data_IF_812670674402
#
_entry.id   IF_812670674402
#
_cell.length_a   1.000
_cell.length_b   1.000
_cell.length_c   1.000
_cell.angle_alpha   90.00
_cell.angle_beta   90.00
_cell.angle_gamma   90.00
#
_symmetry.space_group_name_H-M   'P 1'
#
loop_
_entity.id
_entity.type
_entity.pdbx_description
1 polymer ?
#
# COMPACT_ATOMS: atom_id res chain seq x y z
N UNK A 1 -3.00 -8.54 -13.93
CA UNK A 1 -3.76 -7.11 -12.25
C UNK A 1 -3.08 -6.19 -12.82
N UNK A 2 -4.04 -5.01 -11.87
CA UNK A 2 -3.14 -3.79 -11.73
C UNK A 2 -3.88 -3.31 -10.19
N UNK A 3 -2.70 -3.30 -9.74
CA UNK A 3 -2.53 -2.90 -7.78
C UNK A 3 -2.98 -1.22 -7.94
N UNK A 4 -3.31 -0.56 -6.52
CA UNK A 4 -3.06 0.69 -6.16
C UNK A 4 -2.17 1.01 -4.82
N UNK A 5 -2.33 2.26 -4.47
CA UNK A 5 -2.07 2.05 -3.43
C UNK A 5 -0.93 1.54 -2.99
N UNK A 6 -0.08 1.11 -3.47
CA UNK A 6 1.01 0.34 -2.54
C UNK A 6 2.05 1.07 -1.21
N UNK A 7 1.90 2.26 -1.33
CA UNK A 7 2.62 3.04 -0.48
C UNK A 7 1.73 3.09 1.02
N UNK A 8 0.24 3.05 0.79
CA UNK A 8 -0.72 3.31 1.91
C UNK A 8 -0.79 4.68 2.20
N UNK A 9 -1.38 5.31 1.07
CA UNK A 9 -1.01 6.55 0.95
C UNK A 9 -0.24 7.62 1.51
N UNK A 10 0.86 7.25 1.82
CA UNK A 10 2.41 7.48 2.43
C UNK A 10 2.37 7.32 3.42
N UNK A 11 1.32 6.45 4.05
CA UNK A 11 1.93 5.84 5.74
C UNK A 11 3.61 4.94 6.20
N UNK A 12 3.88 3.97 4.45
CA UNK A 12 4.73 4.23 4.70
C UNK A 12 6.29 4.56 4.28
N UNK A 13 6.13 6.25 3.90
CA UNK A 13 7.21 7.48 4.20
C UNK A 13 8.00 7.39 6.01
N UNK A 14 7.41 6.34 6.66
CA UNK A 14 8.14 6.34 7.73
C UNK A 14 7.16 8.19 8.25
N UNK A 15 7.05 9.00 7.94
CA UNK A 15 6.42 10.54 8.59
C UNK A 15 5.63 10.03 9.48
N UNK A 16 4.70 9.46 9.62
CA UNK A 16 3.36 8.67 10.59
C UNK A 16 3.45 7.83 11.21
N UNK A 17 3.92 8.04 12.73
CA UNK A 17 4.63 7.21 13.48
C UNK A 17 3.29 6.61 14.77
N UNK A 18 1.59 7.58 14.92
CA UNK A 18 0.76 7.31 15.54
C UNK A 18 -0.42 7.97 15.68
N UNK A 19 -1.46 7.11 15.68
CA UNK A 19 -2.63 7.75 15.29
C UNK A 19 -3.21 9.25 15.40
N UNK A 20 -2.35 9.91 15.39
CA UNK A 20 -2.36 11.75 15.74
C UNK A 20 -2.35 12.22 14.48
N UNK A 21 -3.19 12.95 14.21
CA UNK A 21 -3.79 13.44 12.63
C UNK A 21 -3.04 14.18 12.62
N UNK A 22 -2.21 14.37 11.40
CA UNK A 22 -1.00 15.22 10.83
C UNK A 22 -1.64 16.50 10.09
N UNK A 23 -0.84 17.53 10.61
CA UNK A 23 -1.77 18.88 10.05
C UNK A 23 -1.57 18.96 8.64
N UNK A 24 -0.69 18.07 7.62
CA UNK A 24 -0.87 18.37 6.33
C UNK A 24 -0.82 16.99 5.49
N UNK A 25 -0.82 16.47 4.24
CA UNK A 25 -0.89 15.08 3.38
C UNK A 25 -1.73 15.05 3.74
N UNK A 26 -2.66 13.27 3.13
CA UNK A 26 -3.05 12.78 3.01
C UNK A 26 -4.32 11.67 4.15
N UNK A 27 -3.33 12.52 5.39
CA UNK A 27 -4.09 11.88 6.55
C UNK A 27 -4.82 12.60 7.42
N UNK A 28 -4.99 14.04 7.06
CA UNK A 28 -4.98 15.53 7.34
C UNK A 28 -6.57 15.08 7.36
N UNK A 29 -6.94 16.27 8.53
CA UNK A 29 -8.71 16.80 8.29
C UNK A 29 -8.70 17.57 7.10
N UNK A 30 -7.74 18.09 7.00
CA UNK A 30 -7.91 19.15 5.08
C UNK A 30 -7.97 18.62 4.21
N UNK A 31 -7.05 16.71 3.85
CA UNK A 31 -7.86 15.99 2.60
C UNK A 31 -9.16 15.00 2.90
N UNK A 32 -10.00 15.56 1.66
CA UNK A 32 -11.62 15.37 1.35
C UNK A 32 -11.31 13.66 1.72
N UNK A 33 -9.98 13.02 1.95
CA UNK A 33 -10.49 11.70 2.01
C UNK A 33 -9.63 11.05 3.20
N UNK A 34 -9.40 11.85 4.23
CA UNK A 34 -8.23 11.57 5.29
C UNK A 34 -9.31 10.61 6.26
N UNK A 35 -9.97 11.16 6.43
CA UNK A 35 -11.38 10.29 7.22
C UNK A 35 -11.09 8.86 6.70
N UNK A 36 -11.35 8.74 5.75
CA UNK A 36 -11.29 7.09 4.87
C UNK A 36 -9.87 6.65 5.77
N UNK A 37 -8.82 7.32 5.18
CA UNK A 37 -7.74 6.88 5.18
C UNK A 37 -7.37 6.19 6.68
N UNK A 38 -7.44 7.36 7.82
CA UNK A 38 -7.44 7.38 9.07
C UNK A 38 -7.78 5.71 9.60
N UNK A 39 -9.59 5.97 8.83
CA UNK A 39 -10.52 4.81 9.56
C UNK A 39 -9.62 3.42 8.96
N UNK A 40 -9.16 3.61 7.16
CA UNK A 40 -8.82 1.98 7.56
C UNK A 40 -6.99 1.80 8.10
N UNK A 41 -6.59 2.55 8.70
CA UNK A 41 -4.54 2.51 8.66
C UNK A 41 -4.41 2.94 10.13
N UNK A 42 -5.43 3.77 10.79
CA UNK A 42 -5.00 4.12 12.27
C UNK A 42 -5.54 3.14 13.35
N UNK A 43 -4.81 2.25 13.31
CA UNK A 43 -4.75 1.04 14.32
C UNK A 43 -3.79 0.77 15.07
N UNK A 44 -3.88 0.48 16.43
CA UNK A 44 -2.39 0.38 17.20
C UNK A 44 -1.77 -0.81 16.49
N UNK A 45 -2.42 -1.97 16.02
CA UNK A 45 -1.76 -3.03 15.35
C UNK A 45 -1.30 -2.28 14.11
N UNK A 46 -1.27 -1.59 13.84
CA UNK A 46 -1.11 -0.79 12.20
C UNK A 46 0.41 -0.49 12.73
N UNK A 47 0.46 0.63 13.87
CA UNK A 47 1.93 1.22 14.31
C UNK A 47 2.63 -0.34 14.95
N UNK A 48 2.00 -0.86 15.11
CA UNK A 48 3.07 -2.21 15.88
C UNK A 48 3.81 -2.98 14.63
N UNK A 49 2.90 -3.21 13.62
CA UNK A 49 3.71 -3.44 12.26
C UNK A 49 4.80 -2.95 11.72
N UNK A 50 4.06 -1.64 11.65
CA UNK A 50 5.30 -0.31 11.30
C UNK A 50 6.97 -0.26 11.95
N UNK A 51 6.35 -0.50 13.00
CA UNK A 51 7.71 -1.34 13.92
C UNK A 51 8.39 -2.06 13.83
N UNK A 52 8.07 -3.02 13.61
CA UNK A 52 8.72 -4.62 13.18
C UNK A 52 9.49 -3.81 11.65
N UNK A 53 8.49 -3.50 10.81
CA UNK A 53 9.09 -3.01 9.36
C UNK A 53 10.29 -2.24 9.36
N UNK A 54 10.35 -1.36 10.68
CA UNK A 54 10.63 -0.29 10.73
C UNK A 54 12.50 -0.74 11.26
N UNK A 55 12.50 -1.39 11.91
CA UNK A 55 13.78 -2.34 12.85
C UNK A 55 14.28 -2.79 11.98
N UNK A 56 13.44 -3.77 10.39
CA UNK A 56 14.27 -4.76 9.64
C UNK A 56 14.91 -3.78 8.60
N UNK A 57 14.58 -2.45 8.46
CA UNK A 57 14.66 -1.77 7.07
C UNK A 57 16.06 -1.34 7.85
N UNK A 58 16.25 -0.62 8.81
CA UNK A 58 16.97 -0.37 9.31
C UNK A 58 18.45 -1.17 9.11
N UNK A 59 18.43 -2.02 9.95
CA UNK A 59 19.17 -3.14 9.76
C UNK A 59 19.94 -3.60 8.37
N UNK A 60 19.12 -3.05 6.99
CA UNK A 60 19.83 -3.36 6.24
C UNK A 60 19.70 -2.22 5.11
N UNK A 61 19.77 -0.94 6.29
CA UNK A 61 20.11 0.32 5.24
C UNK A 61 18.93 0.34 4.43
N UNK A 62 17.27 0.36 4.16
CA UNK A 62 16.70 0.21 3.44
C UNK A 62 15.72 1.52 4.22
N UNK A 63 14.94 1.99 2.57
CA UNK A 63 13.57 2.29 3.03
C UNK A 63 12.23 1.92 3.79
N UNK A 64 11.23 2.13 4.15
CA UNK A 64 10.38 1.22 3.97
C UNK A 64 9.16 1.19 3.06
N UNK A 65 9.45 2.81 2.37
CA UNK A 65 9.25 2.79 0.80
C UNK A 65 9.43 1.78 -0.10
N UNK A 66 10.58 1.65 -0.30
CA UNK A 66 11.84 0.52 -0.66
C UNK A 66 11.43 -0.71 -0.79
N UNK A 67 11.42 -1.13 0.97
CA UNK A 67 10.52 -2.24 1.10
C UNK A 67 8.71 -2.64 0.22
N UNK A 68 8.14 -1.54 0.52
CA UNK A 68 7.35 -1.98 -0.37
C UNK A 68 7.17 -1.87 -1.21
N UNK A 69 7.75 -1.31 -2.04
CA UNK A 69 7.74 -1.13 -3.65
C UNK A 69 8.33 -2.49 -4.29
N UNK A 70 9.17 -2.82 -3.75
CA UNK A 70 10.05 -4.30 -4.20
C UNK A 70 8.99 -5.75 -3.61
N UNK A 71 8.22 -5.53 -2.38
CA UNK A 71 7.56 -6.58 -1.98
C UNK A 71 6.53 -7.04 -2.90
N UNK A 72 5.94 -5.53 -3.49
CA UNK A 72 5.31 -5.47 -4.88
C UNK A 72 5.59 -5.93 -6.15
N UNK A 73 6.88 -5.99 -6.16
CA UNK A 73 7.62 -6.44 -7.92
C UNK A 73 8.00 -7.98 -7.49
N UNK A 74 8.40 -8.24 -6.34
CA UNK A 74 9.06 -9.48 -6.46
C UNK A 74 8.68 -10.55 -5.52
N UNK A 75 7.95 -10.14 -4.35
CA UNK A 75 7.21 -11.30 -3.76
C UNK A 75 5.43 -11.35 -3.58
N UNK A 76 4.60 -10.51 -4.25
CA UNK A 76 3.77 -10.28 -4.62
C UNK A 76 3.02 -11.43 -5.24
N UNK A 77 1.82 -11.86 -5.83
CA UNK A 77 0.96 -12.42 -6.68
C UNK A 77 1.30 -11.94 -7.84
N UNK A 78 1.49 -10.72 -7.95
CA UNK A 78 1.66 -9.80 -9.61
C UNK A 78 2.81 -10.59 -10.03
N UNK A 79 2.36 -10.58 -11.73
CA UNK A 79 3.42 -11.39 -12.53
C UNK A 79 3.38 -10.32 -13.47
N UNK A 80 4.76 -9.32 -13.14
CA UNK A 80 5.38 -7.79 -13.52
C UNK A 80 7.05 -7.96 -14.27
N UNK A 81 7.22 -9.53 -14.14
CA UNK A 81 8.65 -9.68 -14.80
C UNK A 81 8.36 -10.93 -15.81
N UNK A 82 9.29 -11.26 -16.62
CA UNK A 82 9.07 -12.15 -17.24
C UNK A 82 8.14 -12.37 -17.97
N UNK A 83 8.04 -11.20 -18.89
CA UNK A 83 6.27 -11.07 -20.11
C UNK A 83 5.09 -11.10 -19.22
N UNK A 84 5.44 -11.12 -17.97
CA UNK A 84 3.76 -10.57 -17.25
C UNK A 84 3.50 -9.15 -17.34
N UNK A 85 2.04 -9.15 -17.43
CA UNK A 85 1.67 -7.81 -17.75
C UNK A 85 0.56 -7.38 -16.53
N UNK A 86 0.91 -7.83 -15.21
CA UNK A 86 0.38 -6.71 -14.26
C UNK A 86 1.16 -5.66 -13.57
N UNK A 87 0.67 -4.75 -13.17
CA UNK A 87 1.39 -3.37 -12.65
C UNK A 87 0.69 -2.92 -11.90
N UNK A 88 2.24 -1.78 -10.91
CA UNK A 88 1.34 -0.94 -9.65
C UNK A 88 1.48 0.15 -10.43
N UNK A 89 0.28 1.06 -9.73
CA UNK A 89 -0.06 2.17 -9.72
C UNK A 89 0.73 2.92 -8.79
N UNK A 90 1.95 3.81 -9.09
CA UNK A 90 2.36 4.74 -8.02
C UNK A 90 1.89 6.32 -8.10
N UNK A 91 1.28 6.76 -7.09
CA UNK A 91 1.27 8.22 -7.31
C UNK A 91 1.87 9.00 -6.13
N UNK A 92 2.56 10.19 -6.75
CA UNK A 92 3.53 11.06 -5.90
C UNK A 92 3.37 12.56 -5.88
N UNK A 93 3.80 13.13 -5.11
CA UNK A 93 3.18 14.33 -5.02
C UNK A 93 5.09 15.55 -5.77
N UNK A 94 6.01 15.08 -5.99
CA UNK A 94 7.05 15.67 -6.61
C UNK A 94 7.89 14.64 -7.58
N UNK A 95 8.62 14.90 -8.72
CA UNK A 95 9.67 14.42 -9.43
C UNK A 95 10.69 13.61 -8.52
N UNK A 96 11.01 14.15 -7.74
CA UNK A 96 12.09 13.49 -6.71
C UNK A 96 11.43 12.46 -5.87
N UNK A 97 10.03 12.32 -6.15
CA UNK A 97 9.42 10.69 -5.39
C UNK A 97 9.63 10.05 -6.66
N UNK A 98 9.08 10.62 -7.51
CA UNK A 98 9.24 9.66 -8.87
C UNK A 98 10.34 8.64 -9.38
N UNK A 99 10.94 9.13 -9.15
CA UNK A 99 12.81 8.96 -9.77
C UNK A 99 13.16 8.41 -8.63
N UNK A 100 12.71 8.18 -7.31
CA UNK A 100 13.46 7.73 -6.44
C UNK A 100 12.72 6.28 -6.56
N UNK A 101 11.38 6.44 -6.54
CA UNK A 101 10.29 5.06 -6.79
C UNK A 101 10.54 4.36 -7.47
N UNK A 102 10.83 5.11 -9.27
CA UNK A 102 11.45 3.92 -10.36
C UNK A 102 12.76 3.49 -10.17
N UNK A 103 13.39 4.09 -9.32
CA UNK A 103 14.64 3.18 -8.44
C UNK A 103 14.74 1.79 -7.84
N UNK A 104 14.01 2.36 -6.86
CA UNK A 104 13.55 1.16 -5.94
C UNK A 104 12.39 -0.07 -6.66
N UNK A 105 11.74 0.37 -7.58
CA UNK A 105 11.49 -0.88 -8.74
C UNK A 105 12.08 -1.59 -9.51
N UNK A 106 13.35 -0.99 -9.60
CA UNK A 106 14.54 -1.59 -10.39
C UNK A 106 15.41 -2.70 -9.61
N UNK A 107 15.19 -2.58 -8.31
CA UNK A 107 15.91 -3.18 -7.35
C UNK A 107 15.40 -4.76 -7.44
N UNK A 108 16.29 -5.44 -7.25
CA UNK A 108 16.23 -7.11 -6.93
C UNK A 108 15.40 -7.12 -5.33
N UNK A 109 15.05 -8.58 -5.62
CA UNK A 109 14.54 -8.92 -4.09
C UNK A 109 14.67 -8.79 -3.28
N UNK A 110 13.87 -8.39 -1.80
CA UNK A 110 14.34 -8.28 -0.81
C UNK A 110 15.03 -9.75 -0.03
N UNK A 111 16.08 -9.48 0.91
CA UNK A 111 16.76 -10.04 2.24
C UNK A 111 15.17 -10.75 2.79
N UNK A 112 15.39 -12.33 3.49
CA UNK A 112 15.06 -13.06 3.76
C UNK A 112 13.86 -12.70 4.88
N UNK A 113 14.95 -12.02 5.77
CA UNK A 113 14.80 -11.88 7.08
C UNK A 113 13.87 -10.46 7.18
N UNK A 114 14.04 -9.83 5.95
CA UNK A 114 12.94 -8.39 6.03
C UNK A 114 11.66 -9.53 5.44
N UNK A 115 11.64 -10.39 4.09
CA UNK A 115 10.36 -10.89 4.14
C UNK A 115 9.64 -11.67 5.57
N UNK A 116 10.62 -12.45 6.14
CA UNK A 116 10.10 -12.79 7.80
C UNK A 116 9.37 -11.72 8.28
N UNK A 117 9.97 -10.82 8.77
CA UNK A 117 9.30 -9.10 9.39
C UNK A 117 8.03 -8.68 8.81
N UNK A 118 7.97 -8.78 7.41
CA UNK A 118 6.81 -8.39 6.39
C UNK A 118 5.36 -9.31 6.83
N UNK A 119 5.86 -10.44 6.97
CA UNK A 119 4.82 -11.99 7.43
C UNK A 119 4.40 -11.74 8.82
N UNK A 120 5.38 -11.31 9.41
CA UNK A 120 5.44 -11.15 11.09
C UNK A 120 4.13 -9.79 11.40
N UNK A 121 4.39 -8.67 10.61
CA UNK A 121 3.83 -7.53 10.74
C UNK A 121 2.44 -7.99 9.99
N UNK A 122 2.17 -8.50 8.93
CA UNK A 122 1.38 -9.31 8.24
C UNK A 122 -0.03 -9.71 9.79
N UNK A 123 0.91 -10.77 10.52
CA UNK A 123 0.24 -11.52 11.50
C UNK A 123 -0.41 -10.61 12.48
N UNK A 124 0.60 -9.13 12.49
CA UNK A 124 0.22 -8.93 14.05
C UNK A 124 -1.10 -7.92 13.11
N UNK A 125 -1.38 -7.63 12.24
CA UNK A 125 -2.50 -6.23 11.71
C UNK A 125 -3.64 -7.05 10.77
N UNK A 126 -3.61 -8.47 10.44
CA UNK A 126 -4.48 -9.40 10.02
C UNK A 126 -6.02 -9.55 10.79
N UNK A 127 -5.89 -9.14 12.10
CA UNK A 127 -7.51 -9.38 12.98
C UNK A 127 -8.41 -8.35 12.77
N UNK A 128 -7.41 -6.96 12.54
CA UNK A 128 -7.77 -5.89 12.59
C UNK A 128 -8.09 -5.43 10.93
N UNK A 129 -7.57 -5.83 9.69
CA UNK A 129 -7.57 -5.50 8.76
C UNK A 129 -8.95 -5.78 7.93
N UNK A 130 -9.32 -4.61 6.97
CA UNK A 130 -10.95 -4.57 6.64
C UNK A 130 -10.69 -5.19 5.32
N UNK A 131 -11.31 -5.02 4.79
CA UNK A 131 -11.30 -5.70 3.21
C UNK A 131 -11.54 -4.29 2.51
N UNK A 132 -10.65 -4.11 2.02
CA UNK A 132 -10.47 -3.07 0.42
C UNK A 132 -11.75 -2.20 0.33
N UNK A 133 -12.49 -3.08 -0.08
CA UNK A 133 -14.29 -2.81 -0.71
C UNK A 133 -15.28 -2.67 -0.05
N UNK A 134 -14.84 -2.44 1.49
CA UNK A 134 -16.05 -2.86 2.49
C UNK A 134 -16.83 -1.71 2.60
N UNK A 135 -16.73 -0.51 1.36
CA UNK A 135 -17.59 0.55 1.50
C UNK A 135 -19.29 0.04 1.03
N UNK A 136 -20.16 0.61 1.64
CA UNK A 136 -21.21 0.20 1.32
C UNK A 136 -21.98 1.02 -0.26
N UNK A 137 -20.89 0.59 -1.51
CA UNK A 137 -21.34 0.76 -2.27
C UNK A 137 -23.03 0.48 -3.29
N UNK A 138 -23.25 1.52 -3.20
CA UNK A 138 -25.07 1.34 -4.04
C UNK A 138 -24.83 1.58 -5.24
N UNK A 139 -24.79 0.79 -6.11
CA UNK A 139 -24.57 0.61 -7.54
C UNK A 139 -26.27 1.31 -7.83
N UNK A 140 -25.97 2.62 -9.00
CA UNK A 140 -27.16 2.92 -9.85
C UNK A 140 -27.30 2.44 -10.81
N UNK A 141 -27.10 1.31 -11.14
CA UNK A 141 -27.62 0.39 -12.10
C UNK A 141 -27.22 -0.62 -12.13
N UNK A 142 -28.14 -1.76 -12.72
CA UNK A 142 -27.62 -2.79 -12.83
C UNK A 142 -26.12 -3.36 -14.19
N UNK A 143 -25.09 -3.86 -13.39
CA UNK A 143 -23.66 -4.05 -14.06
C UNK A 143 -24.11 -5.29 -15.55
N UNK A 144 -24.97 -5.99 -14.71
CA UNK A 144 -25.00 -7.28 -15.49
C UNK A 144 -25.92 -7.08 -16.40
N UNK A 145 -26.86 -6.39 -16.55
CA UNK A 145 -27.91 -5.86 -17.59
C UNK A 145 -27.34 -5.19 -18.54
N UNK A 146 -26.68 -4.11 -17.86
CA UNK A 146 -25.59 -3.27 -18.87
C UNK A 146 -24.98 -3.78 -19.62
N UNK A 147 -23.72 -4.30 -19.20
CA UNK A 147 -23.00 -5.30 -19.57
C UNK A 147 -23.28 -6.26 -20.54
N UNK A 148 -24.26 -7.33 -20.52
CA UNK A 148 -24.67 -8.79 -20.84
C UNK A 148 -25.74 -9.00 -21.35
N UNK A 149 -26.74 -7.71 -21.42
CA UNK A 149 -27.90 -7.23 -22.32
C UNK A 149 -27.85 -8.24 -23.64
N UNK A 150 -28.48 -9.03 -24.16
CA UNK A 150 -28.45 -9.02 -25.49
C UNK A 150 -28.90 -8.10 -26.21
N UNK A 151 -28.17 -7.81 -27.27
CA UNK A 151 -27.91 -6.97 -28.44
C UNK A 151 -29.68 -6.91 -29.04
N UNK A 152 -30.57 -7.00 -28.83
CA UNK A 152 -31.71 -7.00 -29.73
C UNK A 152 -31.62 -6.61 -31.17
#
# INVERSE_FOLDING_TARGET
MVIYNPLAGGLFSGKIKSSEIPQEGRYSDQHHIGGLYRTRYFKDATFDALRVIELVAQKHNLTMLEIALRWCTHHSALKMQNGGRDGVIIGVSSLAQLESNLKDLEKGPLPDDVIKALDEAWLITKPTTTNYWQLDLKYTYDTQRALFKPKS
#
